data_IF_402710594434
#
_entry.id   IF_402710594434
#
_cell.length_a   1.000
_cell.length_b   1.000
_cell.length_c   1.000
_cell.angle_alpha   90.00
_cell.angle_beta   90.00
_cell.angle_gamma   90.00
#
_symmetry.space_group_name_H-M   'P 1'
#
loop_
_entity.id
_entity.type
_entity.pdbx_description
1 polymer ?
#
# COMPACT_ATOMS: atom_id res chain seq x y z
N UNK A 1 -4.20 5.58 -28.79
CA UNK A 1 -3.11 5.69 -27.57
C UNK A 1 -1.99 4.80 -28.55
N UNK A 2 -0.81 5.03 -28.48
CA UNK A 2 0.29 4.99 -29.37
C UNK A 2 0.91 3.86 -28.33
N UNK A 3 1.62 2.44 -28.73
CA UNK A 3 1.78 1.20 -27.73
C UNK A 3 3.09 1.70 -27.17
N UNK A 4 3.86 2.38 -27.25
CA UNK A 4 4.66 2.96 -26.33
C UNK A 4 3.82 3.81 -25.10
N UNK A 5 3.82 4.60 -25.41
CA UNK A 5 2.85 5.12 -24.40
C UNK A 5 1.80 4.40 -23.33
N UNK A 6 1.56 3.20 -23.95
CA UNK A 6 0.66 2.16 -23.18
C UNK A 6 1.82 1.50 -22.08
N UNK A 7 2.86 0.67 -22.84
CA UNK A 7 4.12 0.34 -22.03
C UNK A 7 5.02 1.32 -20.90
N UNK A 8 4.88 2.21 -21.30
CA UNK A 8 5.03 3.02 -20.15
C UNK A 8 3.96 3.65 -19.11
N UNK A 9 3.31 3.19 -19.21
CA UNK A 9 2.24 3.22 -18.25
C UNK A 9 2.15 2.39 -17.47
N UNK A 10 2.38 0.88 -17.57
CA UNK A 10 2.40 -0.02 -17.24
C UNK A 10 3.62 -0.18 -16.34
N UNK A 11 4.72 0.26 -17.08
CA UNK A 11 5.99 0.71 -16.20
C UNK A 11 5.78 1.25 -14.96
N UNK A 12 5.01 2.81 -15.51
CA UNK A 12 4.43 3.58 -14.28
C UNK A 12 3.75 3.13 -12.86
N UNK A 13 3.00 2.19 -13.38
CA UNK A 13 1.75 1.57 -12.46
C UNK A 13 2.69 0.79 -11.68
N UNK A 14 3.84 -0.16 -12.27
CA UNK A 14 4.04 -1.47 -11.61
C UNK A 14 5.84 -0.86 -11.32
N UNK A 15 5.86 0.52 -11.33
CA UNK A 15 7.40 0.77 -10.76
C UNK A 15 7.64 0.81 -9.00
N UNK A 16 8.94 0.71 -8.74
CA UNK A 16 8.82 0.77 -7.26
C UNK A 16 8.22 1.96 -6.27
N UNK A 17 8.66 2.18 -4.85
CA UNK A 17 7.80 2.58 -4.25
C UNK A 17 7.84 4.52 -4.24
N UNK A 18 7.96 4.80 -5.59
CA UNK A 18 7.93 6.34 -5.95
C UNK A 18 7.05 6.27 -7.52
N UNK A 19 5.92 5.53 -7.60
CA UNK A 19 5.48 6.04 -8.73
C UNK A 19 5.79 7.06 -10.04
N UNK A 20 5.41 8.51 -8.78
CA UNK A 20 6.12 9.79 -9.94
C UNK A 20 7.01 9.52 -10.22
N UNK A 21 8.51 9.35 -9.66
CA UNK A 21 9.49 9.46 -10.29
C UNK A 21 9.39 8.17 -11.43
N UNK A 22 8.88 7.10 -11.35
CA UNK A 22 8.76 6.34 -12.65
C UNK A 22 7.90 7.31 -14.02
N UNK A 23 6.72 8.36 -13.51
CA UNK A 23 6.64 8.82 -14.56
C UNK A 23 7.61 9.49 -15.28
N UNK A 24 8.30 10.58 -14.41
CA UNK A 24 9.15 11.82 -14.94
C UNK A 24 10.62 10.91 -15.62
N UNK A 25 10.57 9.72 -15.09
CA UNK A 25 11.87 9.06 -16.44
C UNK A 25 10.76 8.72 -17.33
N UNK A 26 9.69 8.12 -17.78
CA UNK A 26 8.97 7.11 -18.73
C UNK A 26 9.05 8.62 -19.62
N UNK A 27 8.70 9.82 -18.80
CA UNK A 27 8.55 11.05 -19.92
C UNK A 27 9.72 12.07 -20.02
N UNK A 28 10.84 11.50 -19.51
CA UNK A 28 11.88 11.43 -20.53
C UNK A 28 12.63 10.55 -21.35
N UNK A 29 12.46 9.17 -21.43
CA UNK A 29 12.61 8.12 -22.16
C UNK A 29 11.69 8.77 -23.62
N UNK A 30 10.58 8.86 -23.27
CA UNK A 30 9.45 9.21 -24.53
C UNK A 30 9.82 10.28 -25.32
N UNK A 31 10.38 11.67 -24.91
CA UNK A 31 10.60 12.83 -25.45
C UNK A 31 11.83 13.45 -25.67
N UNK A 32 12.99 13.08 -24.96
CA UNK A 32 14.06 13.65 -24.90
C UNK A 32 15.23 12.79 -24.91
N UNK A 33 15.32 11.35 -24.67
CA UNK A 33 16.41 10.31 -24.56
C UNK A 33 17.04 10.02 -26.36
N UNK A 34 18.35 10.47 -26.42
CA UNK A 34 18.32 9.91 -27.74
C UNK A 34 18.44 9.20 -28.61
N UNK A 35 18.32 8.02 -27.49
CA UNK A 35 18.21 6.33 -27.84
C UNK A 35 16.24 6.14 -27.84
N UNK A 36 15.74 6.96 -27.30
CA UNK A 36 14.02 7.02 -27.17
C UNK A 36 13.58 7.31 -28.36
N UNK A 37 12.46 7.20 -28.04
CA UNK A 37 11.31 7.39 -29.20
C UNK A 37 11.17 9.15 -29.57
N UNK A 38 11.53 9.76 -29.10
CA UNK A 38 11.46 11.59 -29.32
C UNK A 38 10.41 12.33 -29.30
N UNK A 39 9.48 11.68 -28.76
CA UNK A 39 7.74 11.91 -29.36
C UNK A 39 7.41 13.32 -28.90
N UNK A 40 6.59 13.76 -29.50
CA UNK A 40 5.87 15.12 -29.03
C UNK A 40 4.60 14.52 -28.32
N UNK A 41 4.19 14.54 -27.16
CA UNK A 41 2.98 13.94 -26.73
C UNK A 41 1.86 15.13 -26.38
N UNK A 42 0.90 14.61 -26.52
CA UNK A 42 -0.27 15.33 -26.85
C UNK A 42 -0.53 15.27 -24.72
N UNK A 43 -1.79 16.31 -24.70
CA UNK A 43 -2.18 16.49 -23.47
C UNK A 43 -3.22 14.99 -22.91
N UNK A 44 -3.70 14.25 -24.10
CA UNK A 44 -3.99 13.28 -23.43
C UNK A 44 -3.47 12.41 -23.48
N UNK A 45 -2.17 11.93 -24.18
CA UNK A 45 -0.98 11.17 -23.66
C UNK A 45 -0.64 10.98 -22.39
N UNK A 46 -0.15 12.06 -22.14
CA UNK A 46 0.86 13.12 -20.55
C UNK A 46 -0.54 12.24 -19.70
N UNK A 47 -1.78 12.78 -19.47
CA UNK A 47 -3.18 12.58 -18.47
C UNK A 47 -3.11 10.74 -18.50
N UNK A 48 -2.87 10.42 -19.67
CA UNK A 48 -3.00 8.60 -19.71
C UNK A 48 -1.61 8.27 -18.55
N UNK A 49 -0.78 8.29 -18.93
CA UNK A 49 0.42 8.18 -18.07
C UNK A 49 0.67 8.65 -16.88
N UNK A 50 -0.15 10.11 -16.37
CA UNK A 50 -0.25 10.21 -15.56
C UNK A 50 -1.22 9.49 -14.56
N UNK A 51 -1.79 9.01 -15.23
CA UNK A 51 -3.21 7.66 -14.12
C UNK A 51 -2.23 5.93 -14.04
N UNK A 52 -1.30 5.96 -14.75
CA UNK A 52 0.18 5.19 -14.19
C UNK A 52 0.42 5.50 -12.55
N UNK A 53 0.64 6.96 -12.25
CA UNK A 53 0.77 7.03 -11.02
C UNK A 53 0.10 6.65 -10.12
N UNK A 54 -1.38 7.47 -10.52
CA UNK A 54 -2.43 6.83 -9.30
C UNK A 54 -2.30 5.22 -8.93
N UNK A 55 -2.50 4.44 -10.55
CA UNK A 55 -2.54 2.83 -9.94
C UNK A 55 -1.83 2.16 -9.33
N UNK A 56 -0.25 3.17 -9.69
CA UNK A 56 0.95 2.27 -8.84
C UNK A 56 0.67 3.02 -7.32
N UNK A 57 0.47 3.73 -7.06
CA UNK A 57 0.38 4.12 -5.42
C UNK A 57 -0.99 3.37 -4.89
N UNK A 58 -2.12 3.12 -5.57
CA UNK A 58 -3.35 2.42 -5.50
C UNK A 58 -2.83 0.34 -5.25
N UNK A 59 -1.93 0.42 -5.55
CA UNK A 59 -0.97 -1.69 -5.98
C UNK A 59 -0.38 -1.31 -4.61
N UNK A 60 0.43 -0.44 -4.41
CA UNK A 60 1.48 -0.08 -2.96
C UNK A 60 0.62 -0.09 -1.95
N UNK A 61 -0.50 0.78 -1.59
CA UNK A 61 -1.03 0.74 -0.54
C UNK A 61 -2.10 -0.22 -0.09
N UNK A 62 -2.46 -1.22 -1.09
CA UNK A 62 -3.40 -2.56 -1.15
C UNK A 62 -2.20 -3.40 -0.82
N UNK A 63 -0.92 -3.46 -1.36
CA UNK A 63 -0.18 -4.64 -1.12
C UNK A 63 -0.35 -4.22 0.85
N UNK A 64 0.36 -3.27 0.92
CA UNK A 64 1.31 -2.87 2.46
C UNK A 64 -0.29 -3.34 3.18
N UNK A 65 -1.63 -3.04 3.09
CA UNK A 65 -2.85 -3.36 3.71
C UNK A 65 -3.17 -4.54 3.21
N UNK A 66 -2.79 -5.34 2.82
CA UNK A 66 -2.89 -6.84 2.54
C UNK A 66 -2.30 -7.93 3.87
N UNK A 67 -3.05 -8.31 5.07
CA UNK A 67 -2.46 -9.98 5.89
C UNK A 67 -1.40 -10.65 5.26
N UNK A 68 -1.92 -10.86 4.15
CA UNK A 68 -1.25 -12.08 3.68
C UNK A 68 0.59 -11.59 3.14
N UNK A 69 0.52 -10.21 3.51
CA UNK A 69 1.91 -9.87 2.75
C UNK A 69 2.48 -10.17 4.21
N UNK A 70 2.11 -10.57 5.35
CA UNK A 70 3.03 -10.28 7.02
C UNK A 70 3.78 -11.70 6.36
N UNK A 71 5.18 -11.13 6.88
CA UNK A 71 6.13 -11.93 6.74
C UNK A 71 6.52 -12.39 5.18
N UNK A 72 6.24 -11.37 4.56
CA UNK A 72 6.49 -11.44 2.92
C UNK A 72 7.87 -9.96 3.03
N UNK A 73 9.31 -10.48 1.89
CA UNK A 73 9.87 -9.22 2.22
C UNK A 73 9.50 -8.35 1.29
N UNK A 74 8.24 -8.27 0.50
CA UNK A 74 7.33 -6.74 -0.55
C UNK A 74 6.45 -6.23 0.59
N UNK A 75 5.85 -6.83 1.63
CA UNK A 75 5.62 -6.11 2.94
C UNK A 75 6.34 -4.66 3.51
N UNK A 76 5.66 -3.26 3.41
CA UNK A 76 6.52 -2.30 3.99
C UNK A 76 5.54 -1.73 5.33
N UNK A 77 4.42 -1.88 6.02
CA UNK A 77 3.44 -2.08 6.54
C UNK A 77 2.64 -0.95 7.09
N UNK A 78 1.42 -0.45 7.89
CA UNK A 78 0.65 0.10 7.53
C UNK A 78 1.05 1.62 7.14
N UNK A 79 2.44 2.30 8.40
CA UNK A 79 2.89 3.29 8.17
C UNK A 79 3.36 4.03 7.05
N UNK A 80 3.77 2.42 6.11
CA UNK A 80 4.29 2.96 4.56
C UNK A 80 2.78 3.59 3.56
N UNK A 81 1.81 2.32 4.04
CA UNK A 81 0.76 2.57 3.39
C UNK A 81 0.06 4.11 3.34
N UNK A 82 0.06 4.73 4.60
CA UNK A 82 -0.27 5.98 4.86
C UNK A 82 0.18 6.92 4.53
N UNK A 83 2.12 6.73 4.44
CA UNK A 83 2.26 7.69 3.55
C UNK A 83 2.52 7.75 1.87
N UNK A 84 2.30 6.78 1.30
CA UNK A 84 1.63 6.49 0.18
C UNK A 84 0.36 7.02 -0.17
N UNK A 85 -0.67 6.67 0.66
CA UNK A 85 -1.57 7.49 0.70
C UNK A 85 -1.89 9.04 0.71
N UNK A 86 -1.16 9.45 1.49
CA UNK A 86 -0.46 10.76 1.80
C UNK A 86 -0.08 11.78 0.56
N UNK A 87 0.91 10.72 -0.31
CA UNK A 87 1.67 10.99 -1.96
C UNK A 87 0.39 10.80 -2.66
N UNK A 88 -0.43 9.74 -2.90
CA UNK A 88 -1.60 9.70 -3.57
C UNK A 88 -2.53 11.43 -3.61
N UNK A 89 -2.99 11.51 -2.62
CA UNK A 89 -3.92 12.59 -2.10
C UNK A 89 -2.60 13.73 -2.94
N UNK A 90 -1.87 14.06 -2.64
CA UNK A 90 -1.07 14.95 -3.00
C UNK A 90 -1.08 15.35 -4.16
N UNK A 91 -0.72 14.05 -4.62
CA UNK A 91 -0.20 14.31 -6.19
C UNK A 91 -1.93 14.21 -6.94
N UNK A 92 -3.01 13.53 -6.71
CA UNK A 92 -4.65 13.71 -7.56
C UNK A 92 -4.67 15.33 -7.49
N UNK A 93 -4.49 15.95 -6.23
CA UNK A 93 -4.79 17.03 -6.15
C UNK A 93 -4.37 18.32 -7.01
N UNK A 94 -2.63 18.17 -7.36
CA UNK A 94 -1.98 18.91 -7.73
C UNK A 94 -2.47 18.78 -9.59
N UNK A 95 -2.76 17.50 -9.53
CA UNK A 95 -2.93 16.69 -10.67
C UNK A 95 -4.51 17.08 -11.15
N UNK A 96 -5.22 17.21 -10.27
CA UNK A 96 -6.65 17.48 -10.96
C UNK A 96 -7.43 16.04 -11.00
N UNK A 97 -6.99 15.09 -10.38
CA UNK A 97 -7.92 13.50 -10.54
C UNK A 97 -8.59 13.83 -9.54
N UNK A 98 -9.77 12.67 -10.16
CA UNK A 98 -11.01 12.37 -8.99
C UNK A 98 -10.23 10.91 -8.51
N UNK A 99 -9.99 10.59 -7.34
CA UNK A 99 -9.73 9.11 -6.38
C UNK A 99 -10.95 8.90 -5.56
N UNK A 100 -11.95 9.50 -6.16
CA UNK A 100 -13.14 8.94 -5.18
C UNK A 100 -13.28 7.49 -5.20
N UNK A 101 -13.30 6.39 -6.40
CA UNK A 101 -13.53 5.47 -6.22
C UNK A 101 -12.25 4.62 -5.55
N UNK A 102 -10.83 4.87 -5.45
CA UNK A 102 -9.82 4.11 -4.87
C UNK A 102 -10.46 4.49 -3.25
N UNK A 103 -11.06 5.04 -2.40
CA UNK A 103 -10.93 5.25 -1.49
C UNK A 103 -11.85 4.25 -0.58
N UNK A 104 -12.85 3.94 -1.22
CA UNK A 104 -13.30 2.74 -0.43
C UNK A 104 -12.91 0.95 -0.57
N UNK A 105 -12.22 1.34 -1.73
CA UNK A 105 -10.88 -0.05 -1.86
C UNK A 105 -10.00 -0.08 -1.04
N UNK A 106 -9.16 0.85 -0.51
CA UNK A 106 -8.53 0.98 0.59
C UNK A 106 -8.82 0.71 1.99
N UNK A 107 -10.26 1.47 2.03
CA UNK A 107 -11.21 1.32 3.26
C UNK A 107 -11.36 -0.18 3.32
N UNK A 108 -12.20 -1.18 2.60
CA UNK A 108 -12.17 -2.44 2.89
C UNK A 108 -10.66 -3.13 2.83
N UNK A 109 -9.50 -2.78 2.04
CA UNK A 109 -8.45 -3.44 2.62
C UNK A 109 -7.87 -3.27 3.88
N UNK A 110 -8.49 -2.09 4.80
CA UNK A 110 -8.29 -1.51 6.16
C UNK A 110 -8.55 -2.48 6.77
N UNK A 111 -9.69 -2.84 6.87
CA UNK A 111 -10.83 -3.47 7.43
C UNK A 111 -10.73 -5.02 7.57
N UNK A 112 -10.12 -5.26 6.70
CA UNK A 112 -9.66 -6.88 6.37
C UNK A 112 -8.61 -6.88 6.98
N UNK A 113 -7.28 -5.98 6.90
CA UNK A 113 -6.18 -6.27 7.90
C UNK A 113 -6.53 -6.05 9.33
N UNK A 114 -7.40 -5.08 9.47
CA UNK A 114 -7.64 -5.29 11.39
C UNK A 114 -8.34 -6.13 11.70
N UNK A 115 -9.31 -6.68 11.03
CA UNK A 115 -9.80 -8.18 11.20
C UNK A 115 -8.73 -9.34 11.72
N UNK A 116 -8.23 -8.77 10.61
CA UNK A 116 -7.06 -10.32 10.76
C UNK A 116 -5.94 -9.68 11.76
N UNK A 117 -5.41 -8.57 12.51
CA UNK A 117 -5.03 -8.15 13.40
C UNK A 117 -5.77 -8.23 14.56
N UNK A 118 -6.96 -8.16 14.92
CA UNK A 118 -8.42 -8.32 16.03
C UNK A 118 -7.91 -9.93 16.67
N UNK A 119 -8.41 -11.03 15.27
CA UNK A 119 -8.37 -11.81 15.46
C UNK A 119 -6.74 -12.88 15.95
N UNK A 120 -6.16 -12.01 15.73
CA UNK A 120 -4.42 -12.93 16.10
C UNK A 120 -4.00 -12.68 17.47
N UNK A 121 -4.32 -13.75 18.18
CA UNK A 121 -4.47 -14.72 19.50
C UNK A 121 -2.73 -14.41 20.44
N UNK A 122 -1.81 -14.06 19.13
CA UNK A 122 -0.54 -14.05 19.38
C UNK A 122 -0.40 -12.60 19.83
N UNK A 123 -0.89 -11.72 18.69
CA UNK A 123 -0.59 -10.23 19.12
C UNK A 123 -1.06 -10.01 20.43
N UNK A 124 -2.61 -10.20 20.50
CA UNK A 124 -3.33 -10.26 21.69
C UNK A 124 -2.39 -10.54 22.66
N UNK A 125 -2.39 -11.34 22.87
CA UNK A 125 -1.56 -12.33 24.91
C UNK A 125 -0.05 -12.03 24.88
N UNK A 126 0.66 -11.37 24.12
CA UNK A 126 1.98 -10.28 24.24
C UNK A 126 1.40 -8.69 24.22
N UNK A 127 0.40 -8.59 23.68
CA UNK A 127 0.21 -6.72 23.81
C UNK A 127 1.24 -6.08 22.58
N UNK A 128 0.76 -6.70 21.59
CA UNK A 128 1.97 -6.27 19.96
C UNK A 128 0.33 -6.07 19.40
N UNK A 129 0.94 -5.12 18.56
CA UNK A 129 0.19 -4.57 16.84
C UNK A 129 1.28 -4.46 16.22
N UNK A 130 0.97 -5.19 14.95
CA UNK A 130 1.73 -4.90 13.30
C UNK A 130 0.69 -3.68 13.10
N UNK A 131 0.29 -2.66 13.08
CA UNK A 131 -0.05 -1.41 13.04
C UNK A 131 1.13 -0.48 13.82
N UNK A 132 2.31 -0.14 12.76
CA UNK A 132 3.30 0.41 12.95
C UNK A 132 3.14 2.26 13.26
N UNK A 133 2.08 2.96 13.07
CA UNK A 133 1.82 4.31 13.26
C UNK A 133 1.64 4.32 14.38
N UNK A 134 1.70 6.09 13.82
CA UNK A 134 1.70 6.64 15.19
C UNK A 134 -0.03 7.03 15.58
N UNK A 135 -0.47 7.47 16.44
CA UNK A 135 -1.76 7.74 16.53
C UNK A 135 -2.83 8.47 15.74
N UNK A 136 -1.94 10.06 15.42
CA UNK A 136 -2.33 10.94 15.00
C UNK A 136 -2.23 10.34 13.20
N UNK A 137 -1.58 9.92 13.00
CA UNK A 137 -1.56 9.48 11.47
C UNK A 137 -2.63 8.32 11.23
N UNK A 138 -2.81 7.47 12.54
CA UNK A 138 -4.52 6.24 12.33
C UNK A 138 -5.54 7.16 11.94
N UNK A 139 -5.29 8.46 13.11
CA UNK A 139 -6.61 9.09 13.06
C UNK A 139 -7.04 9.81 12.19
N UNK A 140 -5.84 10.05 11.04
CA UNK A 140 -6.06 11.07 10.10
C UNK A 140 -6.58 9.96 8.83
N UNK A 141 -6.07 9.10 8.76
CA UNK A 141 -6.64 7.95 7.94
C UNK A 141 -7.31 7.32 7.70
N UNK A 142 -8.05 7.07 8.96
CA UNK A 142 -9.38 6.58 9.27
C UNK A 142 -10.13 7.73 8.71
N UNK A 143 -10.21 8.87 9.08
CA UNK A 143 -11.11 9.81 8.91
C UNK A 143 -11.33 9.97 7.01
N UNK A 144 -10.09 10.07 6.54
CA UNK A 144 -9.76 10.00 5.13
C UNK A 144 -10.97 9.22 4.46
N UNK A 145 -10.64 7.69 5.07
CA UNK A 145 -11.28 6.65 4.47
C UNK A 145 -12.84 6.90 4.99
N UNK A 146 -13.34 7.27 5.93
CA UNK A 146 -14.34 7.32 6.05
C UNK A 146 -14.93 6.45 7.16
N UNK A 147 -14.07 5.94 7.83
CA UNK A 147 -14.04 5.08 9.22
C UNK A 147 -14.12 5.38 10.41
N UNK A 148 -14.25 6.59 10.27
CA UNK A 148 -14.57 6.70 12.06
C UNK A 148 -15.44 5.92 12.73
N UNK A 149 -17.02 6.01 12.32
CA UNK A 149 -18.01 4.81 13.33
C UNK A 149 -17.91 3.59 12.39
N UNK A 150 -16.99 3.04 12.09
CA UNK A 150 -16.67 1.89 11.64
C UNK A 150 -16.81 0.84 13.06
N UNK A 151 -17.56 -0.12 13.05
CA UNK A 151 -17.80 -1.50 13.96
C UNK A 151 -16.73 -2.39 13.57
N UNK A 152 -15.73 -2.37 12.57
CA UNK A 152 -14.82 -3.00 12.12
C UNK A 152 -13.35 -2.47 12.41
N UNK A 153 -13.36 -1.54 14.03
CA UNK A 153 -11.79 -0.52 13.92
C UNK A 153 -12.16 -0.78 15.89
N UNK A 154 -10.83 -1.62 16.03
CA UNK A 154 -11.08 -1.45 17.64
C UNK A 154 -10.93 0.09 18.47
N UNK A 155 -11.28 -0.36 19.81
CA UNK A 155 -11.05 1.07 20.49
C UNK A 155 -9.67 1.59 20.17
N UNK A 156 -9.65 2.93 19.95
CA UNK A 156 -8.28 3.35 19.55
C UNK A 156 -7.04 3.26 20.40
N UNK A 157 -7.76 3.97 21.75
CA UNK A 157 -6.59 4.15 23.08
C UNK A 157 -6.27 2.95 23.04
N UNK A 158 -7.42 1.90 23.20
CA UNK A 158 -6.93 0.51 24.10
C UNK A 158 -5.99 0.32 23.34
N UNK A 159 -6.25 -0.45 21.71
CA UNK A 159 -5.18 -0.51 20.66
C UNK A 159 -3.87 -0.13 20.66
N UNK A 160 -3.87 1.19 20.51
CA UNK A 160 -2.62 2.09 20.85
C UNK A 160 -1.61 2.28 21.87
N UNK A 161 -2.59 1.37 22.98
CA UNK A 161 -1.28 1.35 24.42
C UNK A 161 -0.40 -0.12 24.16
N UNK A 162 -0.97 -1.15 23.32
CA UNK A 162 0.19 -2.48 22.84
C UNK A 162 1.37 -2.04 22.27
N UNK A 163 2.39 -3.03 22.37
CA UNK A 163 3.50 -2.57 21.72
C UNK A 163 3.81 -2.41 20.05
N UNK A 164 4.05 -1.17 19.40
CA UNK A 164 4.18 -1.63 18.05
C UNK A 164 5.40 -2.51 17.28
N UNK A 165 5.51 -3.25 16.30
CA UNK A 165 6.09 -4.30 16.21
C UNK A 165 6.66 -3.12 14.80
N UNK A 166 7.60 -3.29 14.45
CA UNK A 166 8.55 -2.60 13.76
C UNK A 166 8.11 -3.31 12.28
N UNK A 167 8.44 -3.01 10.96
CA UNK A 167 8.17 -3.97 9.68
C UNK A 167 9.05 -4.67 9.80
N UNK A 168 10.57 -4.90 10.14
CA UNK A 168 11.06 -5.60 10.31
C UNK A 168 10.78 -6.91 11.50
N UNK A 169 10.28 -6.73 12.83
CA UNK A 169 10.15 -7.60 13.55
C UNK A 169 8.33 -7.99 12.93
N UNK A 170 7.65 -7.90 12.36
CA UNK A 170 6.66 -8.13 11.68
C UNK A 170 6.60 -8.93 10.50
N UNK A 171 7.78 -8.67 9.95
CA UNK A 171 8.47 -9.94 8.52
C UNK A 171 9.03 -11.01 9.67
N UNK A 172 9.60 -10.75 10.54
CA UNK A 172 10.48 -11.96 11.37
C UNK A 172 9.52 -12.70 11.98
N UNK A 173 8.36 -12.36 12.70
CA UNK A 173 7.17 -13.41 13.63
C UNK A 173 6.80 -13.80 12.68
N UNK A 174 6.01 -13.11 11.50
CA UNK A 174 5.58 -14.12 10.67
C UNK A 174 5.87 -15.12 9.79
N UNK A 175 7.51 -14.78 8.89
CA UNK A 175 7.93 -15.96 8.94
C UNK A 175 8.30 -17.19 9.54
N UNK A 176 8.28 -16.69 11.21
CA UNK A 176 8.76 -18.02 11.64
C UNK A 176 7.22 -18.58 12.01
N UNK A 177 6.26 -18.08 12.15
CA UNK A 177 5.28 -18.41 12.52
C UNK A 177 4.33 -19.46 11.00
N UNK A 178 4.92 -18.98 10.07
CA UNK A 178 4.60 -19.63 8.96
C UNK A 178 5.35 -21.53 8.59
N UNK A 179 6.95 -21.44 8.82
CA UNK A 179 7.66 -22.37 9.55
C UNK A 179 7.06 -23.26 10.52
N UNK A 180 6.93 -22.61 11.58
CA UNK A 180 6.44 -23.84 12.49
C UNK A 180 5.35 -24.38 12.29
N UNK A 181 4.06 -23.92 11.50
CA UNK A 181 2.74 -24.29 10.95
C UNK A 181 3.27 -25.41 9.98
N UNK A 182 3.65 -25.15 9.21
CA UNK A 182 4.56 -26.08 8.06
C UNK A 182 5.32 -27.49 8.52
N UNK A 183 5.95 -27.25 10.13
CA UNK A 183 6.63 -27.93 10.45
C UNK A 183 5.73 -29.41 11.32
N UNK A 184 5.11 -28.58 11.63
CA UNK A 184 3.09 -29.44 12.78
C UNK A 184 2.67 -29.92 11.51
N UNK A 185 2.24 -29.69 10.84
CA UNK A 185 1.57 -30.29 9.33
C UNK A 185 2.37 -31.55 9.29
N UNK A 186 3.27 -31.14 8.50
CA UNK A 186 4.24 -32.29 8.36
C UNK A 186 4.30 -33.67 8.97
N UNK A 187 4.21 -33.48 10.76
CA UNK A 187 4.05 -34.32 11.96
C UNK A 187 2.99 -35.12 12.21
N UNK A 188 1.55 -34.53 10.95
CA UNK A 188 0.16 -35.52 11.05
C UNK A 188 -0.18 -35.44 10.17
N UNK A 189 0.30 -36.31 8.92
CA UNK A 189 -0.29 -36.67 7.89
C UNK A 189 0.96 -37.96 7.71
N UNK A 190 1.36 -38.89 8.44
CA UNK A 190 1.78 -40.16 8.26
C UNK A 190 1.25 -40.97 6.68
#
# INVERSE_FOLDING_TARGET
>A
MREEIVQEKEIIAHAGELPEVAFYSSLYFLTQEPEGPQLVLTPAEISFLKKGVIEGYKRIILRDLNPKMKGKTEFRSIERAIINFKRLKRYAYKEKFDISEIIPQIAKALAVYMKAELEDVYLEKHSLRTVNCEKEDWEWFIKELHLENSSLLPNTEAFFKRTPLSFKETIELFKIRKNSKSVIILKENP
#
